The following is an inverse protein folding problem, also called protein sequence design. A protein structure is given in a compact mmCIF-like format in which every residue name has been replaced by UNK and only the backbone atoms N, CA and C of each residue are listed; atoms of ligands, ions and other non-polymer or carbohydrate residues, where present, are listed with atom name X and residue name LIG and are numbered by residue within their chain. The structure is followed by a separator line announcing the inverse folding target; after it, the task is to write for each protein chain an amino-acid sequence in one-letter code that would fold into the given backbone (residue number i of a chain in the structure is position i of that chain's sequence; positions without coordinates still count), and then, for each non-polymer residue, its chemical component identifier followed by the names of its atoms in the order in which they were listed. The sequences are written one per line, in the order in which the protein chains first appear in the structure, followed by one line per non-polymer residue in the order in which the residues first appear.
data_IF_459307451595
#
_entry.id   IF_459307451595
#
_cell.length_a   1.000
_cell.length_b   1.000
_cell.length_c   1.000
_cell.angle_alpha   90.00
_cell.angle_beta   90.00
_cell.angle_gamma   90.00
#
_symmetry.space_group_name_H-M   'P 1'
#
loop_
_entity.id
_entity.type
_entity.pdbx_description
1 polymer ?
#
# COMPACT_ATOMS: atom_id res chain seq x y z
N UNK A 1 -37.90 -5.36 -5.06
CA UNK A 1 -37.18 -6.16 -4.33
C UNK A 1 -36.13 -6.01 -3.45
N UNK A 2 -36.15 -7.01 -2.13
CA UNK A 2 -35.83 -6.68 -1.30
C UNK A 2 -34.37 -6.05 -0.64
N UNK A 3 -33.76 -5.11 -0.21
CA UNK A 3 -32.64 -4.74 -0.23
C UNK A 3 -31.61 -6.14 0.59
N UNK A 4 -31.90 -6.31 1.38
CA UNK A 4 -31.50 -7.46 2.15
C UNK A 4 -30.90 -8.97 1.40
N UNK A 5 -31.60 -8.87 0.33
CA UNK A 5 -31.30 -9.83 -0.93
C UNK A 5 -30.10 -9.41 -1.35
N UNK A 6 -30.26 -8.35 -2.17
CA UNK A 6 -29.32 -7.73 -2.70
C UNK A 6 -28.31 -7.42 -1.97
N UNK A 7 -27.95 -6.96 -0.73
CA UNK A 7 -26.83 -7.05 -0.24
C UNK A 7 -26.18 -8.43 -0.09
N UNK A 8 -26.82 -9.59 0.57
CA UNK A 8 -26.22 -11.22 0.55
C UNK A 8 -26.19 -11.61 -0.91
N UNK A 9 -26.01 -11.31 -2.02
CA UNK A 9 -26.10 -11.54 -3.15
C UNK A 9 -24.53 -10.99 -3.38
N UNK A 10 -24.62 -9.81 -3.32
CA UNK A 10 -22.64 -8.79 -3.47
C UNK A 10 -22.14 -8.88 -2.16
N UNK A 11 -22.39 -9.32 -1.08
CA UNK A 11 -21.16 -9.23 0.22
C UNK A 11 -19.95 -10.54 -0.09
N UNK A 12 -20.37 -11.75 -0.70
CA UNK A 12 -19.50 -12.29 -1.26
C UNK A 12 -18.04 -12.48 -1.94
N UNK A 13 -18.66 -11.34 -3.32
CA UNK A 13 -17.53 -10.87 -3.95
C UNK A 13 -16.91 -9.07 -3.24
N UNK A 14 -17.07 -8.87 -2.79
CA UNK A 14 -17.10 -7.77 -2.14
C UNK A 14 -16.12 -7.83 -1.10
N UNK A 15 -16.27 -8.53 -0.40
CA UNK A 15 -15.66 -9.26 1.08
C UNK A 15 -14.31 -9.58 0.41
N UNK A 16 -14.13 -10.62 -0.75
CA UNK A 16 -13.09 -11.45 -1.35
C UNK A 16 -12.63 -10.22 -1.83
N UNK A 17 -12.69 -9.13 -3.04
CA UNK A 17 -12.24 -8.06 -3.33
C UNK A 17 -11.22 -7.20 -2.43
N UNK A 18 -12.34 -7.12 -1.18
CA UNK A 18 -11.56 -6.72 0.54
C UNK A 18 -10.52 -7.34 0.67
N UNK A 19 -10.57 -8.26 0.54
CA UNK A 19 -9.23 -9.30 1.11
C UNK A 19 -8.33 -8.82 0.32
N UNK A 20 -8.30 -9.14 -1.22
CA UNK A 20 -7.29 -9.18 -2.05
C UNK A 20 -6.81 -7.94 -2.00
N UNK A 21 -7.42 -6.82 -1.92
CA UNK A 21 -7.13 -5.32 -2.17
C UNK A 21 -6.16 -4.91 -0.39
N UNK A 22 -6.85 -5.10 0.55
CA UNK A 22 -6.48 -4.93 1.85
C UNK A 22 -5.32 -5.43 2.32
N UNK A 23 -4.96 -6.79 2.03
CA UNK A 23 -4.03 -8.03 2.39
C UNK A 23 -3.18 -7.77 2.01
N UNK A 24 -2.54 -7.49 0.58
CA UNK A 24 -1.39 -6.86 -0.10
C UNK A 24 -1.04 -5.46 0.62
N UNK A 25 -2.18 -4.42 0.77
CA UNK A 25 -1.66 -3.38 1.13
C UNK A 25 -1.45 -2.70 2.28
N UNK A 26 -2.05 -3.79 3.50
CA UNK A 26 -1.61 -3.69 5.00
C UNK A 26 0.06 -4.63 5.13
N UNK A 27 0.46 -5.40 4.20
CA UNK A 27 1.99 -6.15 3.80
C UNK A 27 2.44 -5.20 3.22
N UNK A 28 2.36 -4.33 2.04
CA UNK A 28 3.40 -3.47 2.08
C UNK A 28 3.18 -2.26 2.84
N UNK A 29 2.40 -1.77 3.13
CA UNK A 29 2.86 -0.80 4.74
C UNK A 29 3.82 -1.63 5.81
N UNK A 30 3.46 -2.66 6.33
CA UNK A 30 4.55 -3.56 7.57
C UNK A 30 5.77 -3.66 6.56
N UNK A 31 6.18 -4.01 5.29
CA UNK A 31 7.31 -3.27 4.28
C UNK A 31 7.93 -2.26 4.67
N UNK A 32 7.01 -1.26 4.43
CA UNK A 32 7.77 0.03 4.45
C UNK A 32 8.48 0.54 5.72
N UNK A 33 8.20 -0.13 6.98
CA UNK A 33 8.98 -0.34 7.98
C UNK A 33 10.02 -0.99 7.75
N UNK A 34 10.71 -1.73 6.81
CA UNK A 34 11.73 -2.97 6.99
C UNK A 34 12.50 -2.70 5.84
N UNK A 35 13.80 -3.23 5.39
CA UNK A 35 14.83 -2.99 4.47
C UNK A 35 14.81 -4.48 4.59
N UNK A 36 14.69 -5.03 2.83
CA UNK A 36 15.00 -6.32 2.10
C UNK A 36 15.90 -6.15 1.79
N UNK A 37 17.04 -7.13 1.97
CA UNK A 37 18.41 -7.35 1.01
C UNK A 37 18.97 -8.65 1.15
N UNK A 38 18.87 -8.90 0.14
CA UNK A 38 19.23 -10.25 -0.73
C UNK A 38 18.54 -11.61 -0.03
N UNK A 39 16.60 -11.01 0.12
CA UNK A 39 16.14 -11.71 0.55
C UNK A 39 15.39 -12.23 2.21
N UNK A 40 16.44 -11.11 2.99
CA UNK A 40 16.02 -11.09 4.18
C UNK A 40 15.38 -9.39 4.52
N UNK A 41 14.74 -9.81 5.11
CA UNK A 41 13.80 -8.48 5.85
C UNK A 41 14.59 -8.65 7.48
N UNK A 42 14.80 -6.99 7.19
CA UNK A 42 15.36 -6.62 8.88
C UNK A 42 14.58 -5.07 8.84
N UNK A 43 13.67 -5.29 10.15
CA UNK A 43 12.74 -4.34 11.04
C UNK A 43 13.82 -2.98 10.90
N UNK A 44 13.60 -1.92 9.94
CA UNK A 44 14.18 -0.54 10.68
C UNK A 44 13.38 0.57 11.19
N UNK A 45 12.06 0.52 11.27
CA UNK A 45 11.36 1.45 12.00
C UNK A 45 11.19 2.90 10.51
N UNK A 46 11.17 3.68 10.94
CA UNK A 46 10.77 5.27 10.04
C UNK A 46 11.95 5.25 9.53
N UNK A 47 13.08 4.44 9.46
CA UNK A 47 14.74 4.95 8.91
C UNK A 47 14.49 5.03 6.95
N UNK A 48 13.49 3.92 6.27
CA UNK A 48 13.38 4.56 5.17
C UNK A 48 12.60 5.65 5.04
N UNK A 49 11.49 6.20 5.60
CA UNK A 49 11.01 7.32 5.63
C UNK A 49 11.73 8.14 5.65
N UNK A 50 12.48 8.49 6.32
CA UNK A 50 13.69 9.19 7.09
C UNK A 50 14.71 9.81 5.39
N UNK A 51 15.11 8.88 4.99
CA UNK A 51 15.63 8.48 4.23
C UNK A 51 15.10 9.33 3.02
N UNK A 52 14.16 8.38 2.47
CA UNK A 52 12.89 9.31 1.70
C UNK A 52 12.84 10.53 1.51
N UNK A 53 12.46 11.55 2.48
CA UNK A 53 12.38 13.19 2.87
C UNK A 53 13.31 13.33 3.13
N UNK A 54 14.77 13.76 3.37
CA UNK A 54 16.01 13.57 2.94
C UNK A 54 16.47 13.70 1.37
N UNK A 55 15.79 12.48 0.37
CA UNK A 55 16.52 12.85 -0.71
C UNK A 55 15.57 13.98 -1.96
N UNK A 56 16.87 14.54 -2.46
CA UNK A 56 16.64 15.71 -3.86
C UNK A 56 15.85 14.77 -4.52
N UNK A 57 16.19 14.12 -5.10
CA UNK A 57 15.68 13.11 -6.43
C UNK A 57 14.73 12.62 -6.04
N UNK A 58 13.90 11.91 -5.05
CA UNK A 58 12.77 12.14 -4.61
C UNK A 58 11.53 13.31 -5.15
N UNK A 59 11.77 14.51 -4.21
CA UNK A 59 11.15 15.36 -4.67
C UNK A 59 10.82 15.92 -5.98
N UNK A 60 12.46 15.98 -6.79
CA UNK A 60 12.28 16.30 -8.32
C UNK A 60 11.31 15.33 -9.03
N UNK A 61 11.38 14.31 -8.63
CA UNK A 61 10.80 13.11 -9.07
C UNK A 61 9.26 13.40 -8.98
N UNK A 62 8.86 13.31 -7.69
CA UNK A 62 8.10 14.27 -7.31
C UNK A 62 7.07 15.45 -8.28
N UNK A 63 7.91 16.30 -8.34
CA UNK A 63 7.48 17.37 -9.18
C UNK A 63 7.51 17.36 -10.48
N UNK A 64 7.95 16.11 -10.79
CA UNK A 64 7.74 16.00 -12.32
C UNK A 64 6.52 15.36 -12.39
N UNK A 65 6.08 14.19 -11.66
CA UNK A 65 4.56 13.47 -11.48
C UNK A 65 4.01 13.90 -11.28
N UNK A 66 3.34 15.38 -10.77
CA UNK A 66 2.72 16.66 -10.59
C UNK A 66 2.31 17.04 -11.78
N UNK A 67 3.45 17.82 -12.66
CA UNK A 67 3.34 18.30 -13.36
C UNK A 67 3.00 17.63 -15.01
N UNK A 68 3.31 16.16 -15.31
CA UNK A 68 2.69 15.80 -16.24
C UNK A 68 1.16 14.63 -15.72
N UNK A 69 0.92 14.34 -14.56
CA UNK A 69 -0.29 14.15 -14.35
C UNK A 69 -1.71 15.01 -14.18
#
# INVERSE_FOLDING_TARGET
MNRKIFIWLISPTLLFLLVIQIYPSLYSWYLSFGKIKGGVYTFVGLKNFVRLLNNSDFYESLARTGVFT
#
